data_IF_470072994293
#
_entry.id   IF_470072994293
#
_cell.length_a   1.000
_cell.length_b   1.000
_cell.length_c   1.000
_cell.angle_alpha   90.00
_cell.angle_beta   90.00
_cell.angle_gamma   90.00
#
_symmetry.space_group_name_H-M   'P 1'
#
loop_
_entity.id
_entity.type
_entity.pdbx_description
1 polymer ?
#
# COMPACT_ATOMS: atom_id res chain seq x y z
N UNK A 1 4.85 16.93 -28.51
CA UNK A 1 5.37 15.40 -28.12
C UNK A 1 4.74 15.78 -26.92
N UNK A 2 3.79 15.36 -25.98
CA UNK A 2 3.70 15.11 -24.66
C UNK A 2 4.37 13.51 -24.44
N UNK A 3 5.34 13.61 -23.48
CA UNK A 3 5.95 12.38 -23.20
C UNK A 3 4.78 11.53 -22.39
N UNK A 4 4.48 10.34 -23.00
CA UNK A 4 3.71 9.45 -22.36
C UNK A 4 4.48 9.37 -20.85
N UNK A 5 3.84 9.44 -19.58
CA UNK A 5 3.89 9.64 -18.28
C UNK A 5 3.82 8.52 -17.86
N UNK A 6 5.42 7.37 -17.43
CA UNK A 6 4.94 6.34 -16.66
C UNK A 6 4.29 5.70 -16.11
N UNK A 7 3.47 4.75 -15.80
CA UNK A 7 2.59 4.48 -14.37
C UNK A 7 3.65 4.09 -13.44
N UNK A 8 4.72 3.91 -13.25
CA UNK A 8 5.60 3.71 -12.44
C UNK A 8 6.74 4.86 -12.13
N UNK A 9 7.03 4.85 -10.53
CA UNK A 9 7.50 5.63 -9.62
C UNK A 9 9.16 5.19 -9.31
N UNK A 10 10.35 6.19 -9.50
CA UNK A 10 10.87 6.13 -8.23
C UNK A 10 12.05 5.55 -9.65
N UNK A 11 13.47 4.97 -9.06
CA UNK A 11 14.98 4.31 -9.88
C UNK A 11 14.26 2.58 -9.89
N UNK A 12 14.71 2.74 -10.97
CA UNK A 12 14.78 1.16 -11.80
C UNK A 12 14.40 0.26 -11.15
N UNK A 13 14.67 -0.10 -10.27
CA UNK A 13 14.54 -1.23 -8.70
C UNK A 13 13.00 -1.55 -8.41
N UNK A 14 12.64 0.18 -7.98
CA UNK A 14 11.38 0.24 -7.56
C UNK A 14 10.32 -0.06 -8.57
N UNK A 15 10.53 0.78 -9.77
CA UNK A 15 9.80 1.29 -10.88
C UNK A 15 9.56 -0.96 -11.26
N UNK A 16 10.82 -1.77 -11.19
CA UNK A 16 10.86 -3.05 -11.63
C UNK A 16 10.05 -3.60 -10.48
N UNK A 17 10.10 -3.43 -9.44
CA UNK A 17 8.82 -4.35 -7.99
C UNK A 17 7.53 -3.47 -8.48
N UNK A 18 7.09 -2.25 -8.40
CA UNK A 18 6.06 -2.01 -8.85
C UNK A 18 5.13 -2.42 -10.13
N UNK A 19 5.76 -3.06 -10.77
CA UNK A 19 5.39 -3.63 -12.19
C UNK A 19 5.26 -5.08 -12.15
N UNK A 20 6.17 -5.53 -11.47
CA UNK A 20 6.02 -6.84 -11.02
C UNK A 20 4.46 -7.38 -10.10
N UNK A 21 4.23 -6.40 -9.05
CA UNK A 21 3.36 -6.49 -8.06
C UNK A 21 2.07 -6.41 -9.26
N UNK A 22 2.11 -5.38 -10.17
CA UNK A 22 0.80 -4.61 -10.53
C UNK A 22 0.75 -5.90 -11.63
N UNK A 23 1.60 -6.88 -12.14
CA UNK A 23 1.23 -8.36 -13.58
C UNK A 23 0.54 -9.23 -12.50
N UNK A 24 0.79 -9.32 -11.20
CA UNK A 24 0.22 -10.30 -9.99
C UNK A 24 -1.19 -10.26 -9.47
N UNK A 25 -1.77 -9.09 -9.90
CA UNK A 25 -2.91 -8.57 -9.07
C UNK A 25 -4.09 -9.86 -9.58
N UNK A 26 -3.89 -9.91 -10.71
CA UNK A 26 -4.93 -11.17 -11.44
C UNK A 26 -4.82 -12.14 -10.32
N UNK A 27 -3.74 -12.46 -10.49
CA UNK A 27 -2.96 -14.16 -9.25
C UNK A 27 -3.57 -14.11 -7.83
N UNK A 28 -2.97 -12.88 -7.31
CA UNK A 28 -3.44 -12.80 -5.72
C UNK A 28 -4.62 -12.43 -5.33
N UNK A 29 -5.73 -12.09 -6.10
CA UNK A 29 -6.92 -11.65 -5.55
C UNK A 29 -7.45 -12.91 -5.20
N UNK A 30 -7.55 -13.98 -6.09
CA UNK A 30 -8.25 -15.49 -5.28
C UNK A 30 -7.30 -16.18 -4.48
N UNK A 31 -6.14 -15.68 -4.38
CA UNK A 31 -5.37 -16.58 -3.70
C UNK A 31 -5.13 -16.38 -2.18
N UNK A 32 -5.52 -17.79 -1.55
CA UNK A 32 -5.68 -17.74 0.03
C UNK A 32 -4.21 -17.31 0.62
N UNK A 33 -4.06 -15.94 1.69
CA UNK A 33 -3.52 -15.66 2.36
C UNK A 33 -2.63 -14.56 1.67
N UNK A 34 -2.51 -14.65 0.56
CA UNK A 34 -2.17 -13.39 -0.22
C UNK A 34 -2.77 -12.18 -0.20
N UNK A 35 -1.82 -11.24 -0.09
CA UNK A 35 -2.10 -10.03 -0.29
C UNK A 35 -1.77 -8.94 -1.30
N UNK A 36 -2.90 -8.18 -2.08
CA UNK A 36 -2.41 -7.42 -3.06
C UNK A 36 -2.07 -5.83 -2.28
N UNK A 37 -0.70 -6.31 -2.29
CA UNK A 37 -0.15 -4.68 -1.58
C UNK A 37 0.75 -3.38 -2.49
N UNK A 38 0.42 -4.06 -3.64
CA UNK A 38 0.85 -3.14 -5.05
C UNK A 38 2.53 -2.35 -4.92
N UNK A 39 3.01 -2.79 -3.37
CA UNK A 39 4.32 -2.43 -3.41
C UNK A 39 5.22 -3.48 -2.94
N UNK A 40 5.34 -4.08 -2.30
CA UNK A 40 5.86 -5.41 -2.04
C UNK A 40 5.02 -6.65 -1.75
N UNK A 41 5.37 -7.94 -2.22
CA UNK A 41 4.99 -9.19 -1.71
C UNK A 41 4.50 -9.62 -0.86
N UNK A 42 3.24 -9.67 -0.50
CA UNK A 42 2.55 -9.59 0.78
C UNK A 42 1.83 -10.42 1.33
N UNK A 43 1.76 -11.06 2.79
CA UNK A 43 0.82 -12.26 2.80
C UNK A 43 0.06 -11.69 4.52
N UNK A 44 -1.40 -12.31 4.58
CA UNK A 44 -1.79 -11.77 5.72
C UNK A 44 -2.12 -13.00 6.41
N UNK A 45 -1.98 -14.46 5.86
CA UNK A 45 -1.69 -16.01 6.24
C UNK A 45 -0.68 -16.79 5.82
N UNK A 46 0.10 -16.63 6.11
CA UNK A 46 1.96 -17.22 5.44
C UNK A 46 1.20 -18.49 5.82
N UNK A 47 0.92 -19.01 6.53
CA UNK A 47 0.94 -20.70 6.51
C UNK A 47 -0.29 -21.36 5.47
N UNK A 48 -0.91 -20.35 5.15
CA UNK A 48 -2.36 -20.75 3.82
C UNK A 48 -1.56 -20.32 3.09
N UNK A 49 -0.56 -19.37 2.61
CA UNK A 49 -0.02 -19.23 1.26
C UNK A 49 1.14 -20.10 0.57
N UNK A 50 1.90 -20.53 2.17
CA UNK A 50 3.12 -21.33 1.93
C UNK A 50 4.34 -20.74 1.73
N UNK A 51 5.17 -21.27 3.03
CA UNK A 51 6.53 -20.08 3.31
C UNK A 51 7.43 -20.43 1.99
N UNK A 52 7.62 -21.69 1.03
CA UNK A 52 8.13 -21.18 0.18
C UNK A 52 8.23 -20.18 -1.06
N UNK A 53 6.89 -20.22 -1.47
CA UNK A 53 6.62 -18.82 -2.05
C UNK A 53 7.42 -17.10 -1.41
N UNK A 54 7.15 -17.40 0.07
CA UNK A 54 7.70 -16.38 0.45
C UNK A 54 8.92 -16.31 0.67
N UNK A 55 9.78 -17.05 0.77
CA UNK A 55 11.34 -17.23 0.10
C UNK A 55 11.66 -17.52 -0.43
N UNK A 56 11.32 -17.72 -2.15
CA UNK A 56 11.16 -17.43 -3.15
C UNK A 56 11.19 -15.73 -3.50
N UNK A 57 10.02 -15.60 -3.22
CA UNK A 57 9.81 -13.52 -2.90
C UNK A 57 10.99 -12.85 -2.09
N UNK A 58 11.54 -13.65 -1.40
CA UNK A 58 12.71 -12.96 -0.69
C UNK A 58 13.87 -13.16 -0.97
N UNK A 59 13.92 -14.23 -1.76
CA UNK A 59 15.28 -14.31 -2.33
C UNK A 59 15.63 -13.18 -4.21
N UNK A 60 14.00 -13.37 -4.35
CA UNK A 60 14.11 -12.53 -5.89
C UNK A 60 14.47 -11.00 -5.57
N UNK A 61 13.44 -10.67 -4.60
CA UNK A 61 12.99 -9.05 -3.97
C UNK A 61 13.69 -8.26 -2.95
N UNK A 62 14.10 -9.40 -2.01
CA UNK A 62 15.09 -8.96 -0.72
C UNK A 62 14.33 -8.53 0.06
N UNK A 63 12.77 -8.42 -0.02
CA UNK A 63 11.87 -7.98 1.15
C UNK A 63 10.25 -9.33 0.63
N UNK A 64 9.57 -8.96 1.76
CA UNK A 64 8.48 -9.58 1.74
C UNK A 64 7.39 -8.57 3.27
N UNK A 65 6.28 -8.63 3.00
CA UNK A 65 5.57 -7.87 4.29
C UNK A 65 4.51 -9.44 4.98
N UNK A 66 4.24 -9.00 6.15
CA UNK A 66 3.20 -9.69 6.73
C UNK A 66 2.27 -8.89 7.32
N UNK A 67 1.25 -9.04 7.27
CA UNK A 67 0.13 -7.98 7.40
C UNK A 67 -0.56 -8.52 8.42
N UNK A 68 -1.09 -8.07 9.51
CA UNK A 68 -2.37 -8.14 10.74
C UNK A 68 -1.76 -9.98 11.39
N UNK A 69 -0.44 -10.29 10.99
CA UNK A 69 0.00 -11.83 11.47
C UNK A 69 0.14 -11.15 13.34
N UNK A 70 0.21 -12.69 13.76
CA UNK A 70 0.28 -12.60 15.21
C UNK A 70 1.65 -12.35 15.83
N UNK A 71 2.41 -12.49 17.06
CA UNK A 71 3.64 -12.45 17.53
C UNK A 71 4.00 -14.04 17.15
N UNK A 72 3.19 -15.34 17.29
CA UNK A 72 3.89 -16.40 17.17
C UNK A 72 4.23 -16.81 15.51
N UNK A 73 3.29 -16.22 14.72
CA UNK A 73 3.82 -15.88 13.28
C UNK A 73 4.63 -15.27 13.20
N UNK A 74 4.99 -14.07 13.76
CA UNK A 74 6.64 -13.09 13.42
C UNK A 74 7.53 -14.53 13.68
N UNK A 75 7.22 -15.38 15.03
CA UNK A 75 8.61 -15.96 15.29
C UNK A 75 8.74 -17.31 14.33
N UNK A 76 7.75 -17.51 13.50
CA UNK A 76 7.76 -18.59 12.81
C UNK A 76 8.54 -18.11 11.35
N UNK A 77 8.19 -16.72 11.06
CA UNK A 77 9.07 -16.38 10.14
C UNK A 77 10.23 -16.08 10.47
N UNK A 78 10.91 -15.56 11.03
CA UNK A 78 12.30 -15.50 11.51
C UNK A 78 13.17 -17.17 11.47
N UNK A 79 12.68 -18.07 11.85
CA UNK A 79 13.20 -18.79 11.29
C UNK A 79 12.58 -19.74 10.48
N UNK A 80 11.54 -19.69 9.05
CA UNK A 80 11.47 -20.01 7.66
C UNK A 80 12.27 -19.02 6.75
N UNK A 81 12.82 -17.89 7.37
CA UNK A 81 13.81 -16.67 6.70
C UNK A 81 15.05 -16.38 7.37
N UNK A 82 15.60 -16.99 8.16
CA UNK A 82 16.93 -16.89 8.88
C UNK A 82 17.73 -17.04 7.94
N UNK A 83 17.68 -18.05 6.78
CA UNK A 83 18.94 -17.98 5.81
C UNK A 83 19.30 -16.52 4.99
N UNK A 84 18.22 -15.85 5.15
CA UNK A 84 18.88 -14.36 4.52
C UNK A 84 18.55 -13.01 5.54
N UNK A 85 19.05 -13.49 6.73
CA UNK A 85 19.63 -12.33 7.71
C UNK A 85 18.53 -11.43 7.57
N UNK A 86 16.97 -11.48 8.15
CA UNK A 86 16.24 -10.48 7.83
C UNK A 86 16.13 -9.59 8.85
N UNK A 87 16.26 -7.93 8.26
CA UNK A 87 15.74 -6.79 9.15
C UNK A 87 14.71 -6.73 9.46
N UNK A 88 14.16 -7.22 10.48
CA UNK A 88 12.84 -7.22 11.17
C UNK A 88 12.71 -5.77 11.53
N UNK A 89 11.47 -5.23 10.45
CA UNK A 89 10.44 -4.43 11.11
C UNK A 89 9.17 -4.33 11.35
N UNK A 90 8.43 -3.67 12.42
CA UNK A 90 7.38 -3.66 13.32
C UNK A 90 6.67 -2.54 13.27
N UNK A 91 5.13 -2.54 12.71
CA UNK A 91 4.35 -1.71 13.00
C UNK A 91 2.76 -2.30 13.36
N UNK A 92 2.55 -1.59 14.66
CA UNK A 92 1.57 -2.00 15.14
C UNK A 92 -0.07 -1.67 14.73
N UNK A 93 -0.76 -2.71 14.56
CA UNK A 93 -1.81 -2.81 13.84
C UNK A 93 -3.03 -2.66 14.94
N UNK A 94 -3.51 -1.28 14.99
CA UNK A 94 -4.94 -0.99 15.97
C UNK A 94 -6.22 -1.38 14.83
N UNK A 95 -6.82 -2.57 15.65
CA UNK A 95 -8.09 -3.29 14.75
C UNK A 95 -9.45 -2.64 15.66
N UNK A 96 -10.39 -2.14 15.38
CA UNK A 96 -11.80 -2.33 16.33
C UNK A 96 -12.82 -2.41 15.25
N UNK A 97 -14.05 -2.87 15.67
CA UNK A 97 -14.89 -2.95 14.92
C UNK A 97 -15.47 -1.38 13.50
N UNK A 98 -16.41 -1.50 12.86
CA UNK A 98 -16.69 -0.56 12.18
C UNK A 98 -17.40 0.59 12.86
N UNK A 99 -18.09 0.38 13.90
CA UNK A 99 -19.28 0.96 14.47
C UNK A 99 -17.59 1.71 15.53
N UNK A 100 -17.29 0.97 16.20
CA UNK A 100 -16.31 1.34 17.42
C UNK A 100 -15.36 2.86 16.51
N UNK A 101 -14.79 2.29 15.37
CA UNK A 101 -13.91 3.27 14.67
C UNK A 101 -14.69 4.47 14.14
N UNK A 102 -16.28 4.23 13.71
CA UNK A 102 -16.92 5.64 13.23
C UNK A 102 -17.42 6.21 14.32
N UNK A 103 -17.54 5.86 15.48
CA UNK A 103 -17.91 6.18 16.86
C UNK A 103 -16.61 7.57 17.34
N UNK A 104 -15.44 6.88 17.09
CA UNK A 104 -14.39 7.78 18.13
C UNK A 104 -13.40 8.97 16.87
N UNK A 105 -13.38 7.98 15.21
CA UNK A 105 -13.66 9.20 14.35
C UNK A 105 -14.27 10.24 14.36
N UNK A 106 -15.78 9.83 14.58
CA UNK A 106 -16.42 11.12 14.20
C UNK A 106 -16.36 12.24 14.96
N UNK A 107 -15.78 12.25 16.05
CA UNK A 107 -15.36 13.54 16.77
C UNK A 107 -14.28 14.39 16.07
N UNK A 108 -13.55 13.47 15.61
CA UNK A 108 -12.35 13.96 14.54
C UNK A 108 -12.66 15.09 12.97
N UNK A 109 -13.53 14.13 12.41
CA UNK A 109 -14.58 14.92 11.43
C UNK A 109 -15.31 15.78 11.28
N UNK A 110 -16.13 15.74 12.78
CA UNK A 110 -16.70 16.52 12.71
C UNK A 110 -16.67 17.91 13.13
N UNK A 111 -15.33 18.38 13.32
CA UNK A 111 -14.84 19.66 13.07
C UNK A 111 -14.47 20.13 11.56
N UNK A 112 -14.86 19.35 10.75
CA UNK A 112 -14.04 19.66 8.87
C UNK A 112 -12.81 19.62 9.03
N UNK A 113 -12.50 19.96 7.93
CA UNK A 113 -11.20 20.13 7.68
C UNK A 113 -10.54 21.17 7.86
N UNK A 114 -9.05 21.62 8.11
CA UNK A 114 -8.55 22.70 8.35
C UNK A 114 -9.11 24.09 7.54
N UNK A 115 -8.85 25.00 7.92
CA UNK A 115 -9.24 25.78 6.82
C UNK A 115 -8.19 26.16 5.57
N UNK A 116 -7.10 25.34 5.69
CA UNK A 116 -6.10 25.68 4.45
C UNK A 116 -6.40 24.44 3.38
N UNK A 117 -7.03 23.32 4.20
CA UNK A 117 -7.13 22.31 3.46
C UNK A 117 -8.48 21.66 2.80
N UNK A 118 -8.03 21.68 1.30
CA UNK A 118 -9.23 21.03 0.76
C UNK A 118 -9.42 19.47 -0.22
N UNK A 119 -10.42 18.61 -0.44
CA UNK A 119 -10.32 17.70 -0.60
C UNK A 119 -10.27 17.86 -2.10
N UNK A 120 -9.53 17.32 -2.96
CA UNK A 120 -9.20 17.31 -4.48
C UNK A 120 -10.26 16.49 -4.80
N UNK A 121 -10.84 16.76 -5.60
CA UNK A 121 -12.25 16.77 -6.44
C UNK A 121 -11.63 14.81 -7.11
N UNK A 122 -12.68 14.12 -7.22
CA UNK A 122 -12.27 12.64 -7.92
C UNK A 122 -11.85 12.90 -9.44
N UNK A 123 -12.67 13.78 -10.05
CA UNK A 123 -12.48 14.16 -11.59
C UNK A 123 -10.83 14.61 -11.88
N UNK A 124 -10.05 15.11 -11.10
CA UNK A 124 -9.17 16.29 -10.82
C UNK A 124 -7.96 15.10 -10.18
N UNK A 125 -8.32 13.92 -10.05
CA UNK A 125 -7.30 12.93 -9.75
C UNK A 125 -6.70 11.80 -11.35
N UNK A 126 -6.11 12.84 -11.99
CA UNK A 126 -5.53 12.53 -13.28
C UNK A 126 -3.81 11.73 -13.13
N UNK A 127 -3.59 10.39 -13.85
CA UNK A 127 -2.56 10.23 -13.90
C UNK A 127 -1.37 11.36 -13.43
N UNK A 128 -1.58 12.78 -13.78
CA UNK A 128 -0.06 13.85 -13.16
C UNK A 128 -0.63 14.40 -12.04
N UNK A 129 -1.65 13.58 -11.45
CA UNK A 129 -2.11 13.99 -9.85
C UNK A 129 -1.52 12.86 -8.92
N UNK A 130 -1.68 11.30 -9.54
CA UNK A 130 -1.42 10.80 -9.06
C UNK A 130 0.59 10.64 -9.10
N UNK A 131 1.09 10.87 -9.64
CA UNK A 131 2.52 11.82 -10.18
C UNK A 131 2.92 12.59 -8.83
N UNK A 132 2.03 13.61 -9.01
CA UNK A 132 2.41 14.51 -7.50
C UNK A 132 2.16 13.75 -6.09
N UNK A 133 1.43 13.31 -5.89
CA UNK A 133 1.28 11.95 -4.69
C UNK A 133 2.60 11.24 -4.61
N UNK A 134 3.05 10.48 -5.90
CA UNK A 134 3.77 9.33 -5.37
C UNK A 134 5.24 10.48 -5.38
N UNK A 135 5.21 11.51 -6.01
CA UNK A 135 6.74 12.36 -5.43
C UNK A 135 6.36 13.09 -4.14
N UNK A 136 5.29 12.97 -3.20
CA UNK A 136 5.10 13.49 -2.04
C UNK A 136 5.39 12.34 -0.94
N UNK A 137 5.08 11.00 -1.06
CA UNK A 137 5.08 9.97 -0.41
C UNK A 137 6.64 9.50 -0.77
N UNK A 138 7.35 9.84 -2.18
CA UNK A 138 8.47 9.37 -1.79
C UNK A 138 9.89 10.38 -0.99
N UNK A 139 9.54 11.63 -0.99
CA UNK A 139 9.52 12.79 -0.22
C UNK A 139 10.02 12.30 1.12
N UNK A 140 8.75 11.82 1.72
CA UNK A 140 8.39 11.40 3.10
C UNK A 140 8.90 10.17 3.36
N UNK A 141 9.95 9.67 2.56
CA UNK A 141 10.73 8.11 2.68
C UNK A 141 9.15 6.87 2.33
N UNK A 142 8.15 7.11 2.06
CA UNK A 142 7.16 6.15 1.47
C UNK A 142 6.85 5.68 0.54
N UNK A 143 7.41 4.15 0.17
CA UNK A 143 7.91 3.89 -1.12
C UNK A 143 5.74 3.99 -1.62
N UNK A 144 6.17 4.52 -3.02
CA UNK A 144 5.10 4.67 -3.54
C UNK A 144 3.88 3.78 -4.44
N UNK A 145 2.77 3.55 -4.43
CA UNK A 145 2.05 3.02 -5.27
C UNK A 145 2.16 3.24 -6.47
N UNK A 146 1.92 2.30 -7.82
CA UNK A 146 2.04 2.65 -9.15
C UNK A 146 0.80 3.25 -9.35
N UNK A 147 0.51 4.29 -10.70
CA UNK A 147 0.17 4.90 -10.89
C UNK A 147 -1.62 4.18 -11.39
N UNK A 148 -1.78 3.08 -11.74
CA UNK A 148 -2.69 2.43 -12.19
C UNK A 148 -3.46 1.32 -10.89
N UNK A 149 -2.70 1.27 -9.63
CA UNK A 149 -2.93 0.57 -8.11
C UNK A 149 -3.66 2.26 -7.94
N UNK A 150 -3.32 3.38 -8.02
CA UNK A 150 -3.55 4.42 -7.08
C UNK A 150 -5.03 5.13 -7.78
N UNK A 151 -4.84 4.68 -8.73
CA UNK A 151 -6.10 5.05 -9.37
C UNK A 151 -7.67 3.76 -9.13
N UNK A 152 -7.22 3.05 -9.09
CA UNK A 152 -8.05 2.09 -8.92
C UNK A 152 -8.34 0.87 -9.95
N UNK A 153 -7.51 0.93 -10.96
CA UNK A 153 -7.57 0.27 -12.25
C UNK A 153 -7.57 -1.19 -12.31
N UNK A 154 -6.31 -1.49 -10.81
CA UNK A 154 -5.93 -3.04 -10.97
C UNK A 154 -6.74 -3.63 -9.78
N UNK A 155 -7.33 -3.22 -9.19
CA UNK A 155 -8.32 -3.51 -8.02
C UNK A 155 -9.09 -2.34 -7.09
N UNK A 156 -10.12 -2.69 -6.56
CA UNK A 156 -11.38 -1.85 -5.76
C UNK A 156 -10.63 -0.44 -4.61
N UNK A 157 -9.89 0.35 -5.32
CA UNK A 157 -9.00 1.13 -4.54
C UNK A 157 -9.44 2.73 -5.13
N UNK A 158 -9.67 3.69 -4.03
CA UNK A 158 -9.75 4.90 -4.17
C UNK A 158 -8.72 6.04 -3.72
N UNK A 159 -7.75 6.43 -4.78
CA UNK A 159 -6.64 7.38 -4.02
C UNK A 159 -8.31 8.71 -3.42
N UNK A 160 -7.60 8.80 -2.10
CA UNK A 160 -8.28 10.13 -1.61
C UNK A 160 -7.01 11.14 -1.71
N UNK A 161 -7.28 12.49 -1.64
CA UNK A 161 -5.96 13.52 -1.24
C UNK A 161 -6.37 14.54 -1.09
N UNK A 162 -6.07 15.47 -0.46
CA UNK A 162 -5.98 16.52 0.78
C UNK A 162 -5.00 17.95 -0.47
N UNK A 163 -5.10 19.14 -0.49
CA UNK A 163 -4.27 20.00 -0.73
C UNK A 163 -4.84 20.98 0.13
N UNK A 164 -3.31 21.59 0.71
CA UNK A 164 -3.17 23.16 0.87
C UNK A 164 -3.34 24.00 0.32
N UNK A 165 -3.21 25.60 0.61
CA UNK A 165 -3.54 26.51 -0.67
C UNK A 165 -1.52 26.50 -1.01
N UNK A 166 -1.39 25.69 -0.25
CA UNK A 166 0.96 26.26 -0.73
C UNK A 166 0.76 25.03 -1.09
N UNK A 167 0.33 23.95 -1.81
CA UNK A 167 0.77 22.60 -1.73
C UNK A 167 0.11 21.42 -1.77
N UNK A 168 0.75 20.41 -2.20
CA UNK A 168 -0.26 18.84 -1.63
C UNK A 168 -0.11 18.21 -0.88
N UNK A 169 -0.95 18.12 -0.07
CA UNK A 169 -0.71 16.97 1.41
C UNK A 169 -1.50 16.06 1.59
N UNK A 170 -1.19 14.26 1.53
CA UNK A 170 -1.81 13.22 1.29
C UNK A 170 -2.19 12.51 2.41
N UNK A 171 -3.71 12.57 2.75
CA UNK A 171 -3.84 10.58 2.88
C UNK A 171 -4.58 9.71 2.38
N UNK A 172 -3.55 8.65 1.99
CA UNK A 172 -4.65 7.31 1.28
C UNK A 172 -5.10 7.00 2.02
N UNK A 173 -6.45 6.08 1.37
CA UNK A 173 -6.93 4.96 2.12
C UNK A 173 -7.18 4.24 0.80
N UNK A 174 -6.22 3.14 1.84
CA UNK A 174 -6.39 1.66 1.14
C UNK A 174 -7.78 1.37 1.32
N UNK A 175 -8.68 0.63 0.55
CA UNK A 175 -10.11 0.09 1.00
C UNK A 175 -10.32 -1.45 0.66
N UNK A 176 -9.41 -2.43 1.68
CA UNK A 176 -9.79 -3.71 1.49
C UNK A 176 -10.98 -3.83 2.71
N UNK A 177 -11.78 -3.18 2.50
CA UNK A 177 -13.37 -3.13 3.12
C UNK A 177 -14.16 -4.17 1.95
N UNK A 178 -13.91 -5.54 2.22
CA UNK A 178 -14.84 -6.63 1.71
C UNK A 178 -15.80 -6.52 3.21
N UNK A 179 -16.89 -6.74 3.57
CA UNK A 179 -18.05 -6.94 4.47
C UNK A 179 -18.39 -7.97 4.35
#
# INVERSE_FOLDING_TARGET
MTAVLSPFFGDEKIQALQKARDEQVAELMDMPGAVVHARTFSSDDPAQLGWDRLRNSMADEGMITLRGVDAQTVETAREELSSFDPKLHLWDLFMADANTIRDVCAKITDSGLPEDLSRVPDEALTPQKARDVQSFLADQGISPFSTDALLGKLFPARLIALQSSDGLNIGMRDTAIEC
#
